data_IF_986202246534
#
_entry.id   IF_986202246534
#
_cell.length_a   1.000
_cell.length_b   1.000
_cell.length_c   1.000
_cell.angle_alpha   90.00
_cell.angle_beta   90.00
_cell.angle_gamma   90.00
#
_symmetry.space_group_name_H-M   'P 1'
#
loop_
_entity.id
_entity.type
_entity.pdbx_description
1 polymer ?
#
# COMPACT_ATOMS: atom_id res chain seq x y z
N UNK A 1 16.16 -15.81 -10.70
CA UNK A 1 17.45 -15.62 -10.56
C UNK A 1 17.18 -13.97 -10.43
N UNK A 2 18.44 -13.36 -9.74
CA UNK A 2 18.45 -11.75 -9.20
C UNK A 2 18.19 -11.10 -10.28
N UNK A 3 18.75 -11.16 -11.37
CA UNK A 3 18.42 -10.69 -12.66
C UNK A 3 16.56 -10.86 -12.80
N UNK A 4 15.92 -11.73 -12.91
CA UNK A 4 14.54 -12.03 -13.22
C UNK A 4 13.58 -11.26 -12.36
N UNK A 5 14.42 -11.21 -10.72
CA UNK A 5 13.39 -10.63 -9.95
C UNK A 5 13.69 -8.77 -9.85
N UNK A 6 15.00 -8.09 -10.87
CA UNK A 6 14.79 -6.82 -10.68
C UNK A 6 14.26 -6.32 -12.03
N UNK A 7 14.37 -7.55 -13.25
CA UNK A 7 13.35 -7.19 -14.23
C UNK A 7 11.77 -6.99 -14.05
N UNK A 8 11.29 -8.02 -13.25
CA UNK A 8 9.84 -8.12 -12.36
C UNK A 8 9.41 -6.31 -11.75
N UNK A 9 10.78 -6.28 -10.90
CA UNK A 9 10.62 -5.43 -10.28
C UNK A 9 10.30 -3.90 -11.21
N UNK A 10 11.26 -3.87 -12.00
CA UNK A 10 11.09 -2.64 -12.97
C UNK A 10 10.00 -2.56 -13.90
N UNK A 11 9.11 -3.79 -14.22
CA UNK A 11 7.97 -3.67 -15.19
C UNK A 11 7.27 -3.46 -14.10
N UNK A 12 6.64 -4.00 -13.01
CA UNK A 12 5.93 -4.04 -11.99
C UNK A 12 5.77 -2.17 -11.93
N UNK A 13 7.11 -1.94 -11.58
CA UNK A 13 6.97 -0.22 -10.61
C UNK A 13 6.85 0.38 -11.93
N UNK A 14 7.17 0.85 -13.51
CA UNK A 14 6.67 1.30 -14.19
C UNK A 14 4.89 1.22 -15.12
N UNK A 15 4.32 0.13 -14.64
CA UNK A 15 3.14 -0.53 -14.61
C UNK A 15 2.31 0.70 -13.87
N UNK A 16 2.96 0.33 -12.57
CA UNK A 16 2.24 0.99 -11.66
C UNK A 16 2.14 2.81 -11.64
N UNK A 17 3.78 2.81 -12.29
CA UNK A 17 3.49 4.56 -12.34
C UNK A 17 2.50 4.94 -13.34
N UNK A 18 2.14 4.39 -14.69
CA UNK A 18 0.97 4.67 -15.26
C UNK A 18 -0.01 4.49 -15.13
N UNK A 19 -0.58 3.55 -13.83
CA UNK A 19 -1.72 3.90 -13.40
C UNK A 19 -2.08 4.32 -12.26
N UNK A 20 -1.18 5.02 -11.54
CA UNK A 20 -1.02 6.39 -10.82
C UNK A 20 -1.67 8.06 -11.02
N UNK A 21 -1.65 7.64 -12.36
CA UNK A 21 -2.43 9.19 -12.86
C UNK A 21 -3.94 8.47 -12.57
N UNK A 22 -4.29 7.61 -13.53
CA UNK A 22 -6.05 7.08 -12.95
C UNK A 22 -6.33 7.23 -12.11
N UNK A 23 -5.65 6.76 -11.18
CA UNK A 23 -5.55 6.70 -9.53
C UNK A 23 -6.24 8.41 -9.03
N UNK A 24 -5.02 9.03 -9.06
CA UNK A 24 -5.23 10.19 -8.84
C UNK A 24 -6.61 11.11 -9.11
N UNK A 25 -7.12 10.68 -10.10
CA UNK A 25 -8.33 11.20 -11.39
C UNK A 25 -9.49 10.38 -10.59
N UNK A 26 -9.15 9.67 -10.26
CA UNK A 26 -10.27 8.31 -9.56
C UNK A 26 -10.47 9.36 -8.20
N UNK A 27 -9.54 9.27 -7.60
CA UNK A 27 -9.28 10.13 -5.95
C UNK A 27 -10.80 11.06 -6.14
N UNK A 28 -9.81 11.98 -6.98
CA UNK A 28 -10.58 13.63 -7.21
C UNK A 28 -11.86 13.30 -7.53
N UNK A 29 -12.66 12.39 -8.46
CA UNK A 29 -13.89 12.17 -8.84
C UNK A 29 -14.87 11.90 -7.85
N UNK A 30 -13.85 10.54 -6.49
CA UNK A 30 -14.31 10.02 -5.39
C UNK A 30 -14.54 11.25 -4.23
N UNK A 31 -13.75 12.28 -4.23
CA UNK A 31 -13.86 12.98 -3.46
C UNK A 31 -15.00 14.38 -3.22
N UNK A 32 -15.18 14.85 -4.80
CA UNK A 32 -16.36 15.47 -5.34
C UNK A 32 -17.75 14.46 -5.22
N UNK A 33 -17.65 13.18 -5.35
CA UNK A 33 -18.87 12.42 -5.44
C UNK A 33 -19.50 12.62 -4.11
N UNK A 34 -18.64 11.47 -3.43
CA UNK A 34 -18.60 11.16 -2.06
C UNK A 34 -18.93 12.38 -0.89
N UNK A 35 -18.28 13.46 -0.86
CA UNK A 35 -18.71 15.02 -0.19
C UNK A 35 -17.45 14.31 0.57
N UNK A 36 -16.33 13.92 0.28
CA UNK A 36 -15.28 13.50 2.01
C UNK A 36 -13.91 13.97 0.85
N UNK A 37 -13.22 14.82 2.24
CA UNK A 37 -11.79 15.63 1.10
C UNK A 37 -11.01 14.12 0.92
N UNK A 38 -10.27 14.92 -0.23
CA UNK A 38 -9.05 13.88 -0.48
C UNK A 38 -8.18 13.64 0.23
N UNK A 39 -7.89 14.19 1.14
CA UNK A 39 -7.11 13.92 2.47
C UNK A 39 -7.44 12.53 3.18
N UNK A 40 -8.68 12.58 3.33
CA UNK A 40 -9.36 11.10 3.78
C UNK A 40 -8.98 9.84 3.25
N UNK A 41 -9.22 10.11 1.43
CA UNK A 41 -8.95 8.96 0.65
C UNK A 41 -7.32 8.81 0.49
N UNK A 42 -7.21 10.21 0.38
CA UNK A 42 -5.32 9.72 0.07
C UNK A 42 -4.59 9.35 1.73
N UNK A 43 -5.10 9.76 2.55
CA UNK A 43 -4.50 8.64 3.94
C UNK A 43 -4.84 8.19 4.55
N UNK A 44 -6.09 7.42 4.42
CA UNK A 44 -6.47 6.59 5.23
C UNK A 44 -7.39 5.59 4.38
N UNK A 45 -8.20 5.60 3.17
CA UNK A 45 -8.36 4.96 2.40
C UNK A 45 -7.23 4.31 1.10
N UNK A 46 -6.28 5.07 0.98
CA UNK A 46 -5.18 4.48 -0.34
C UNK A 46 -4.23 3.42 0.38
N UNK A 47 -3.98 3.90 1.92
CA UNK A 47 -2.88 2.86 2.51
C UNK A 47 -3.43 1.35 2.85
N UNK A 48 -4.47 1.38 2.77
CA UNK A 48 -5.50 0.22 3.58
C UNK A 48 -5.42 -0.67 2.19
N UNK A 49 -6.00 0.07 0.83
CA UNK A 49 -5.51 -0.68 -0.42
C UNK A 49 -4.34 -1.20 -0.80
N UNK A 50 -3.38 -0.19 -0.59
CA UNK A 50 -1.98 -0.48 -1.14
C UNK A 50 -1.02 -1.33 -0.24
N UNK A 51 -1.72 -1.41 1.01
CA UNK A 51 -0.52 -2.29 1.68
C UNK A 51 -1.91 -3.63 2.32
N UNK A 52 -2.73 -3.69 1.29
CA UNK A 52 -3.50 -4.96 1.79
C UNK A 52 -3.09 -6.64 1.47
N UNK A 53 -2.12 -6.52 0.38
CA UNK A 53 -1.12 -7.87 0.50
C UNK A 53 -0.06 -7.63 1.38
N UNK A 54 0.36 -6.99 2.15
CA UNK A 54 0.88 -6.97 3.49
C UNK A 54 0.11 -7.82 4.58
N UNK A 55 -1.03 -6.74 4.77
CA UNK A 55 -1.80 -7.20 6.01
C UNK A 55 -1.99 -8.62 5.76
N UNK A 56 -2.64 -9.36 4.40
CA UNK A 56 -3.13 -10.54 4.28
C UNK A 56 -1.94 -11.50 4.50
N UNK A 57 -0.63 -11.26 4.35
CA UNK A 57 0.42 -11.70 4.46
C UNK A 57 0.80 -11.47 6.06
N UNK A 58 0.61 -10.96 6.71
CA UNK A 58 0.37 -10.98 8.41
C UNK A 58 -0.37 -11.74 9.17
N UNK A 59 -1.62 -11.75 8.56
CA UNK A 59 -2.57 -12.79 8.63
C UNK A 59 -2.24 -14.52 8.54
N UNK A 60 -2.05 -14.43 7.43
CA UNK A 60 -1.28 -15.89 7.23
C UNK A 60 -0.39 -16.52 7.83
N UNK A 61 0.77 -15.90 8.38
CA UNK A 61 1.54 -15.95 9.29
C UNK A 61 1.16 -16.12 10.71
N UNK A 62 0.25 -15.26 11.65
CA UNK A 62 -0.04 -15.67 12.29
C UNK A 62 -0.81 -16.92 12.71
N UNK A 63 -2.02 -17.04 11.48
CA UNK A 63 -2.38 -18.38 11.14
C UNK A 63 -1.47 -19.42 11.32
N UNK A 64 -0.40 -19.53 11.05
CA UNK A 64 0.71 -20.31 11.11
C UNK A 64 1.54 -20.72 12.48
N UNK A 65 0.76 -20.05 13.60
CA UNK A 65 1.69 -19.59 14.81
C UNK A 65 3.14 -18.73 14.68
N UNK A 66 3.15 -17.84 13.60
CA UNK A 66 4.23 -17.26 13.48
C UNK A 66 4.06 -15.61 14.05
N UNK A 67 3.99 -15.41 15.36
CA UNK A 67 3.38 -13.93 15.73
C UNK A 67 4.60 -13.21 15.47
N UNK A 68 5.90 -13.83 15.64
CA UNK A 68 6.97 -13.17 15.52
C UNK A 68 6.86 -12.42 13.81
N UNK A 69 6.76 -13.13 13.02
CA UNK A 69 6.38 -12.27 11.80
C UNK A 69 5.43 -11.90 11.21
N UNK A 70 4.35 -12.33 11.91
CA UNK A 70 2.77 -11.34 11.58
C UNK A 70 3.04 -9.63 12.91
N UNK A 71 3.71 -10.06 13.44
CA UNK A 71 3.97 -8.30 14.13
C UNK A 71 5.64 -7.73 13.80
N UNK A 72 6.35 -8.29 13.23
CA UNK A 72 7.39 -7.80 12.64
C UNK A 72 6.86 -7.16 11.38
N UNK A 73 5.91 -7.66 10.21
CA UNK A 73 5.17 -7.20 9.43
C UNK A 73 4.42 -5.92 9.43
N UNK A 74 3.65 -6.00 10.35
CA UNK A 74 2.70 -5.05 11.16
C UNK A 74 3.75 -3.55 11.92
N UNK A 75 4.57 -3.56 12.58
CA UNK A 75 5.32 -2.92 13.27
C UNK A 75 6.30 -2.21 11.64
N UNK A 76 6.74 -3.09 10.87
CA UNK A 76 7.41 -2.50 10.17
C UNK A 76 6.54 -1.47 9.05
N UNK A 77 5.59 -2.25 8.88
CA UNK A 77 4.39 -1.47 7.75
C UNK A 77 3.73 -0.26 8.49
N UNK A 78 3.83 -0.31 9.60
CA UNK A 78 3.42 1.13 10.58
C UNK A 78 4.44 1.73 10.68
N UNK A 79 5.91 1.75 10.70
CA UNK A 79 6.57 2.78 11.02
C UNK A 79 6.69 3.33 9.60
N UNK A 80 7.23 2.18 8.32
CA UNK A 80 7.21 3.49 7.04
C UNK A 80 5.65 4.60 6.61
N UNK A 81 4.71 3.78 6.85
CA UNK A 81 3.39 4.68 7.00
C UNK A 81 3.68 5.85 7.87
N UNK A 82 3.86 5.84 9.21
CA UNK A 82 4.27 7.38 10.01
C UNK A 82 5.69 7.72 9.96
N UNK A 83 6.56 7.40 9.18
CA UNK A 83 7.77 8.01 8.59
C UNK A 83 7.66 8.55 7.66
N UNK A 84 7.31 7.84 6.01
CA UNK A 84 6.86 7.84 4.99
C UNK A 84 5.98 8.73 4.16
N UNK A 85 4.90 8.00 4.96
CA UNK A 85 3.51 8.12 3.87
C UNK A 85 2.92 9.40 4.56
N UNK A 86 2.93 9.65 5.88
CA UNK A 86 1.66 10.77 6.78
C UNK A 86 2.44 12.03 6.83
N UNK A 87 4.14 12.25 7.05
CA UNK A 87 4.68 13.89 7.46
C UNK A 87 5.09 14.04 6.00
N UNK A 88 4.73 13.69 4.36
CA UNK A 88 4.62 14.26 3.91
C UNK A 88 3.30 14.75 2.88
#
# INVERSE_FOLDING_TARGET
SKWEAIIWLSVLTAWVSLLSGYLVDAIEGASVSWKIPISFISVILLPIVGNAAEHAGAIMFAMKDKLDLSLGVAIGSSIQISMFAVPF
#
